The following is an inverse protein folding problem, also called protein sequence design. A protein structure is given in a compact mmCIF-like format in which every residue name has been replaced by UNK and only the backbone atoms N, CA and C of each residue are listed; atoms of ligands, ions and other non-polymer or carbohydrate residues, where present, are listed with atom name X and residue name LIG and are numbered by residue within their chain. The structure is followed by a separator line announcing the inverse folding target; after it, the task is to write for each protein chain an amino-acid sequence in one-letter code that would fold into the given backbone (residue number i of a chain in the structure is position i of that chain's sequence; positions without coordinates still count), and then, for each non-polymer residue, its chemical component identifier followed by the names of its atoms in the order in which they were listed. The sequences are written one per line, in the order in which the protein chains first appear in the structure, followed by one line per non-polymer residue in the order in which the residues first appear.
data_IF_182306248611
#
_entry.id   IF_182306248611
#
_cell.length_a   1.000
_cell.length_b   1.000
_cell.length_c   1.000
_cell.angle_alpha   90.00
_cell.angle_beta   90.00
_cell.angle_gamma   90.00
#
_symmetry.space_group_name_H-M   'P 1'
#
loop_
_entity.id
_entity.type
_entity.pdbx_description
1 polymer ?
#
# COMPACT_ATOMS: atom_id res chain seq x y z
N UNK A 1 1.96 -1.71 -11.26
CA UNK A 1 0.95 -0.82 -10.01
C UNK A 1 -0.26 -0.26 -11.24
N UNK A 2 -1.23 -0.56 -10.34
CA UNK A 2 -2.26 -0.10 -11.46
C UNK A 2 -2.81 1.52 -11.59
N UNK A 3 -3.79 2.32 -12.01
CA UNK A 3 -3.87 3.71 -12.18
C UNK A 3 -4.55 4.21 -10.46
N UNK A 4 -3.95 5.46 -10.22
CA UNK A 4 -4.32 5.91 -8.77
C UNK A 4 -5.85 6.75 -8.83
N UNK A 5 -6.60 5.70 -8.36
CA UNK A 5 -7.99 6.63 -7.61
C UNK A 5 -7.60 7.43 -6.30
N UNK A 6 -7.51 8.43 -6.68
CA UNK A 6 -6.85 9.63 -5.60
C UNK A 6 -7.86 10.89 -5.76
N UNK A 7 -6.82 11.43 -4.78
CA UNK A 7 -7.55 13.22 -4.69
C UNK A 7 -5.89 13.95 -4.83
N UNK A 8 -6.09 14.86 -5.97
CA UNK A 8 -4.71 15.01 -6.22
C UNK A 8 -4.37 16.76 -5.47
N UNK A 9 -3.94 16.97 -4.56
CA UNK A 9 -3.89 18.32 -3.93
C UNK A 9 -2.39 18.90 -4.93
N UNK A 10 -2.70 20.74 -5.90
CA UNK A 10 -1.66 20.97 -6.48
C UNK A 10 -1.08 22.00 -5.30
N UNK A 11 -0.01 22.24 -5.06
CA UNK A 11 0.82 23.39 -4.16
C UNK A 11 1.00 24.43 -5.52
N UNK A 12 -0.09 25.25 -5.36
CA UNK A 12 -0.32 26.09 -6.86
C UNK A 12 -0.16 27.73 -6.10
N UNK A 13 -0.34 27.82 -4.60
CA UNK A 13 1.06 29.26 -3.66
C UNK A 13 2.31 28.86 -4.18
N UNK A 14 2.66 27.59 -4.20
CA UNK A 14 4.15 27.56 -3.88
C UNK A 14 5.02 27.69 -3.06
N UNK A 15 4.12 27.54 -1.40
CA UNK A 15 4.31 27.28 -0.26
C UNK A 15 5.09 26.44 0.26
N UNK A 16 4.76 25.02 0.18
CA UNK A 16 5.23 23.40 -0.07
C UNK A 16 4.89 22.80 1.17
N UNK A 17 3.40 23.35 1.52
CA UNK A 17 2.13 23.01 2.49
C UNK A 17 1.29 22.21 1.62
N UNK A 18 0.71 21.08 1.62
CA UNK A 18 -0.48 20.98 0.65
C UNK A 18 -1.54 20.93 1.75
N UNK A 19 -2.60 21.05 1.20
CA UNK A 19 -4.23 21.49 1.26
C UNK A 19 -4.45 22.76 2.42
N UNK A 20 -4.01 23.83 1.93
CA UNK A 20 -3.99 25.17 2.56
C UNK A 20 -4.97 26.56 1.62
N UNK A 21 -5.10 27.27 1.55
CA UNK A 21 -5.47 28.69 1.22
C UNK A 21 -4.65 28.55 0.17
N UNK A 22 -5.30 28.63 -1.21
CA UNK A 22 -4.38 28.61 -2.32
C UNK A 22 -4.21 27.41 -2.96
N UNK A 23 -4.36 26.40 -2.34
CA UNK A 23 -3.92 25.26 -3.30
C UNK A 23 -5.09 25.10 -3.98
N UNK A 24 -4.70 24.04 -5.31
CA UNK A 24 -6.06 23.77 -5.72
C UNK A 24 -6.23 21.93 -5.64
N UNK A 25 -7.30 21.49 -6.04
CA UNK A 25 -7.95 20.50 -5.57
C UNK A 25 -8.44 19.56 -6.49
N UNK A 26 -7.73 17.93 -7.69
CA UNK A 26 -8.92 17.58 -8.35
C UNK A 26 -8.61 15.88 -8.04
N UNK A 27 -10.03 15.64 -8.22
CA UNK A 27 -9.77 14.09 -8.40
C UNK A 27 -8.64 13.27 -9.50
N UNK A 28 -8.61 12.41 -9.53
CA UNK A 28 -8.42 11.18 -10.44
C UNK A 28 -9.28 10.58 -11.30
N UNK A 29 -9.69 10.21 -12.77
CA UNK A 29 -10.49 9.27 -13.37
C UNK A 29 -10.10 7.97 -12.84
N UNK A 30 -11.11 7.06 -13.25
CA UNK A 30 -10.60 5.74 -13.14
C UNK A 30 -10.39 5.27 -13.74
N UNK A 31 -9.11 5.74 -14.61
CA UNK A 31 -7.91 5.17 -15.32
C UNK A 31 -6.87 6.21 -15.09
N UNK A 32 -6.82 6.57 -13.58
CA UNK A 32 -5.91 7.38 -12.96
C UNK A 32 -5.33 8.69 -13.58
N UNK A 33 -6.09 9.47 -14.84
CA UNK A 33 -5.51 10.51 -15.24
C UNK A 33 -6.04 11.70 -14.13
N UNK A 34 -5.86 12.94 -14.31
CA UNK A 34 -6.10 13.95 -13.47
C UNK A 34 -6.09 15.56 -14.14
N UNK A 35 -6.17 16.45 -13.50
CA UNK A 35 -5.51 17.69 -14.10
C UNK A 35 -7.07 18.56 -14.51
N UNK A 36 -7.07 19.76 -15.15
CA UNK A 36 -8.40 20.67 -15.52
C UNK A 36 -9.52 20.10 -16.63
N UNK A 37 -9.35 18.88 -16.97
CA UNK A 37 -10.23 18.28 -18.00
C UNK A 37 -11.21 17.23 -16.50
N UNK A 38 -10.58 16.70 -15.20
CA UNK A 38 -11.12 16.04 -14.69
C UNK A 38 -11.93 16.60 -13.15
N UNK A 39 -13.04 16.71 -12.87
CA UNK A 39 -13.78 17.25 -11.78
C UNK A 39 -13.32 17.99 -11.11
N UNK A 40 -13.12 19.10 -10.74
CA UNK A 40 -12.79 19.68 -9.49
C UNK A 40 -13.50 19.65 -8.48
N UNK A 41 -13.06 18.86 -7.35
CA UNK A 41 -13.60 18.96 -6.23
C UNK A 41 -13.94 20.20 -5.94
N UNK A 42 -15.04 20.77 -5.56
CA UNK A 42 -14.68 22.23 -4.52
C UNK A 42 -15.22 22.22 -3.26
N UNK A 43 -13.99 22.37 -2.88
CA UNK A 43 -14.33 22.69 -1.12
C UNK A 43 -13.95 23.71 -0.57
N UNK A 44 -14.65 24.14 0.38
CA UNK A 44 -14.73 25.72 1.10
C UNK A 44 -13.47 26.48 1.13
N UNK A 45 -12.04 25.48 1.10
CA UNK A 45 -10.76 26.31 1.06
C UNK A 45 -9.97 26.25 0.18
N UNK A 46 -9.88 25.87 -0.84
CA UNK A 46 -9.15 25.79 -1.89
C UNK A 46 -9.46 26.72 -3.24
N UNK A 47 -8.98 27.58 -2.84
CA UNK A 47 -8.93 28.96 -3.35
C UNK A 47 -8.11 29.08 -4.70
N UNK A 48 -7.11 27.69 -5.19
CA UNK A 48 -6.35 27.56 -6.22
C UNK A 48 -7.00 27.08 -7.44
N UNK A 49 -5.75 27.70 -8.83
CA UNK A 49 -6.49 27.08 -9.76
C UNK A 49 -5.79 25.71 -10.61
N UNK A 50 -6.53 25.06 -10.49
CA UNK A 50 -5.64 23.43 -11.30
C UNK A 50 -4.97 23.95 -12.47
N UNK A 51 -3.59 23.85 -12.27
CA UNK A 51 -2.04 24.23 -13.39
C UNK A 51 -3.36 23.55 -14.95
N UNK A 52 -2.59 23.99 -15.96
CA UNK A 52 -2.76 23.88 -16.98
C UNK A 52 -1.66 22.68 -17.40
N UNK A 53 -0.57 23.19 -16.58
CA UNK A 53 0.65 22.02 -16.83
C UNK A 53 1.12 21.64 -15.85
N UNK A 54 1.92 20.24 -15.70
CA UNK A 54 2.32 20.17 -14.54
C UNK A 54 3.98 21.09 -13.86
N UNK A 55 2.99 22.16 -14.00
CA UNK A 55 4.52 23.05 -13.41
C UNK A 55 4.64 23.49 -11.81
N UNK A 56 3.90 22.56 -10.76
CA UNK A 56 3.88 22.74 -9.59
C UNK A 56 4.15 21.13 -9.12
N UNK A 57 4.73 21.66 -7.65
CA UNK A 57 4.50 20.16 -7.07
C UNK A 57 2.85 19.36 -6.61
N UNK A 58 2.90 18.17 -6.14
CA UNK A 58 1.41 17.48 -6.52
C UNK A 58 1.64 16.79 -5.28
N UNK A 59 0.30 16.62 -4.60
CA UNK A 59 0.37 15.66 -3.38
C UNK A 59 -0.97 14.54 -4.02
N UNK A 60 -0.68 12.69 -3.68
CA UNK A 60 -1.60 12.25 -3.66
C UNK A 60 -2.29 11.60 -2.80
N UNK A 61 -3.08 11.77 -2.24
CA UNK A 61 -3.94 10.63 -1.14
C UNK A 61 -5.09 9.85 -1.92
N UNK A 62 -4.98 8.30 -1.82
CA UNK A 62 -5.80 7.87 -2.20
C UNK A 62 -5.54 5.97 -2.78
N UNK A 63 -5.72 5.55 -3.48
CA UNK A 63 -6.13 3.97 -3.49
C UNK A 63 -5.09 3.49 -5.06
N UNK A 64 -4.14 2.38 -5.41
CA UNK A 64 -3.65 2.18 -6.45
C UNK A 64 -4.88 0.88 -7.12
N UNK A 65 -5.71 1.37 -7.83
CA UNK A 65 -7.15 0.59 -8.61
C UNK A 65 -6.97 -0.98 -8.85
N UNK A 66 -5.40 -1.51 -8.91
CA UNK A 66 -4.95 -2.79 -9.08
C UNK A 66 -4.60 -3.91 -8.13
N UNK A 67 -4.60 -2.67 -6.92
CA UNK A 67 -4.16 -3.80 -5.43
C UNK A 67 -5.00 -3.18 -4.50
N UNK A 68 -6.00 -1.77 -4.55
CA UNK A 68 -6.84 -1.62 -3.77
C UNK A 68 -5.89 -1.16 -2.61
N UNK A 69 -4.50 -0.74 -2.03
CA UNK A 69 -3.63 -0.64 -1.42
C UNK A 69 -4.08 1.27 -1.14
N UNK A 70 -4.07 1.62 -0.13
CA UNK A 70 -4.40 3.21 0.09
C UNK A 70 -2.86 4.16 0.33
N UNK A 71 -2.60 4.46 0.09
CA UNK A 71 -1.33 5.66 0.17
C UNK A 71 -1.87 6.92 1.01
N UNK A 72 -1.50 7.35 1.36
CA UNK A 72 -0.73 8.89 1.55
C UNK A 72 -0.19 10.22 1.31
N UNK A 73 0.01 10.92 0.47
CA UNK A 73 1.32 11.75 0.91
C UNK A 73 2.36 11.62 -0.20
N UNK A 74 2.15 11.07 -1.15
CA UNK A 74 2.50 10.69 -2.38
C UNK A 74 2.69 11.39 -3.29
N UNK A 75 3.83 12.33 -2.95
CA UNK A 75 4.24 13.49 -3.85
C UNK A 75 5.24 13.28 -5.07
N UNK A 76 4.96 14.32 -6.01
CA UNK A 76 5.51 14.66 -7.12
C UNK A 76 6.04 16.12 -7.33
N UNK A 77 7.39 16.38 -7.43
CA UNK A 77 8.23 17.69 -7.73
C UNK A 77 7.30 18.25 -9.28
N UNK A 78 7.59 19.64 -9.06
CA UNK A 78 7.08 20.24 -10.25
C UNK A 78 7.80 19.99 -11.20
N UNK A 79 7.10 19.94 -12.23
CA UNK A 79 7.34 19.07 -13.64
C UNK A 79 7.06 17.51 -13.95
N UNK A 80 6.75 17.57 -13.05
CA UNK A 80 6.13 15.40 -13.25
C UNK A 80 5.06 15.27 -13.77
N UNK A 81 4.53 14.64 -14.83
CA UNK A 81 3.61 13.98 -14.89
C UNK A 81 2.82 12.53 -14.71
N UNK A 82 3.58 11.87 -13.71
CA UNK A 82 3.31 10.87 -12.95
C UNK A 82 3.24 10.97 -11.74
N UNK A 83 2.64 10.53 -10.84
CA UNK A 83 2.51 10.62 -9.22
C UNK A 83 3.02 8.71 -8.83
N UNK A 84 4.18 8.55 -8.14
CA UNK A 84 4.48 7.46 -7.87
C UNK A 84 5.00 7.18 -6.44
N UNK A 85 5.33 5.67 -5.81
CA UNK A 85 7.00 6.15 -4.98
C UNK A 85 8.18 6.49 -5.50
N UNK A 86 8.38 6.25 -6.27
CA UNK A 86 9.76 6.43 -6.88
C UNK A 86 9.67 8.38 -6.95
N UNK A 87 8.44 8.69 -8.12
CA UNK A 87 8.70 10.48 -7.59
C UNK A 87 8.54 11.19 -6.61
N UNK A 88 7.87 10.10 -5.38
CA UNK A 88 7.75 10.68 -3.79
C UNK A 88 9.40 10.60 -3.67
N UNK A 89 10.17 9.87 -3.61
CA UNK A 89 11.47 9.63 -3.18
C UNK A 89 12.41 11.06 -4.33
N UNK A 90 12.06 11.35 -5.53
CA UNK A 90 12.81 12.14 -6.06
C UNK A 90 12.29 13.49 -5.50
N UNK A 91 10.97 13.96 -5.01
CA UNK A 91 10.79 15.03 -4.27
C UNK A 91 11.33 15.23 -3.37
N UNK A 92 11.52 13.86 -2.61
CA UNK A 92 12.07 14.34 -0.83
C UNK A 92 13.85 14.37 -1.34
N UNK A 93 14.49 13.88 -2.11
CA UNK A 93 15.34 13.72 -2.42
C UNK A 93 15.90 15.46 -3.10
N UNK A 94 15.34 16.24 -4.29
CA UNK A 94 15.04 17.14 -4.85
C UNK A 94 16.24 17.01 -6.11
N UNK A 95 16.16 15.41 -6.64
CA UNK A 95 17.09 15.29 -7.61
C UNK A 95 16.99 14.05 -8.06
N UNK A 96 16.26 14.22 -9.53
CA UNK A 96 15.53 12.58 -10.32
C UNK A 96 17.07 12.14 -10.60
N UNK A 97 18.41 12.90 -11.32
CA UNK A 97 19.31 12.13 -11.37
C UNK A 97 20.32 11.75 -10.25
N UNK A 98 20.54 12.40 -9.18
CA UNK A 98 21.19 11.71 -7.87
C UNK A 98 20.02 10.05 -7.53
N UNK A 99 18.57 10.05 -7.22
CA UNK A 99 18.07 8.92 -6.87
C UNK A 99 18.12 8.08 -8.32
N UNK A 100 18.35 8.34 -9.88
CA UNK A 100 18.30 7.10 -10.32
C UNK A 100 19.79 6.57 -10.06
N UNK A 101 21.26 7.74 -10.15
CA UNK A 101 22.28 6.83 -9.74
C UNK A 101 22.29 6.17 -8.33
N UNK A 102 21.89 6.60 -7.27
CA UNK A 102 21.71 5.79 -5.84
C UNK A 102 21.01 4.68 -5.92
N UNK A 103 20.07 4.31 -6.92
CA UNK A 103 19.03 3.09 -7.39
C UNK A 103 19.95 2.26 -8.41
N UNK A 104 20.74 2.75 -8.80
CA UNK A 104 21.89 1.74 -9.45
C UNK A 104 20.89 2.12 -11.15
N UNK A 105 20.04 2.63 -11.36
CA UNK A 105 19.67 2.99 -12.67
C UNK A 105 19.72 3.29 -14.13
N UNK A 106 20.93 3.79 -13.84
CA UNK A 106 21.89 4.41 -14.50
C UNK A 106 23.30 3.32 -15.31
N UNK A 107 23.17 2.22 -14.32
CA UNK A 107 24.21 1.18 -15.00
C UNK A 107 23.92 0.09 -14.14
N UNK A 108 24.35 -1.40 -15.35
CA UNK A 108 24.07 -2.87 -14.54
C UNK A 108 23.34 -3.35 -15.19
N UNK A 109 22.51 -4.20 -14.39
CA UNK A 109 21.19 -5.20 -15.10
C UNK A 109 20.09 -4.45 -14.46
N UNK A 110 19.73 -3.43 -13.49
CA UNK A 110 18.56 -2.22 -13.54
C UNK A 110 18.56 -0.89 -14.48
N UNK A 111 19.69 -0.88 -15.35
CA UNK A 111 19.99 0.24 -16.16
C UNK A 111 18.69 0.23 -16.84
N UNK A 112 17.78 1.79 -16.75
CA UNK A 112 16.76 2.68 -17.73
C UNK A 112 17.64 3.07 -18.76
N UNK A 113 17.23 3.26 -19.91
CA UNK A 113 17.55 3.94 -20.87
C UNK A 113 17.56 5.40 -20.16
N UNK A 114 18.51 6.54 -21.14
CA UNK A 114 18.79 7.34 -20.76
C UNK A 114 17.65 8.48 -21.06
N UNK A 115 16.65 8.36 -21.78
CA UNK A 115 15.68 8.58 -22.43
C UNK A 115 14.44 8.78 -21.75
N UNK A 116 14.48 8.08 -20.62
CA UNK A 116 13.45 7.34 -19.96
C UNK A 116 13.49 8.71 -18.60
N UNK A 117 12.33 9.42 -18.82
CA UNK A 117 12.30 10.28 -17.52
C UNK A 117 11.45 9.58 -16.71
N UNK A 118 12.20 9.63 -14.74
CA UNK A 118 11.55 8.91 -13.81
C UNK A 118 10.33 9.79 -13.45
N UNK A 119 10.07 11.08 -13.59
CA UNK A 119 8.75 11.81 -13.33
C UNK A 119 7.92 12.14 -14.47
N UNK A 120 8.31 11.65 -15.72
CA UNK A 120 7.33 11.63 -16.67
C UNK A 120 6.96 10.34 -17.34
N UNK A 121 7.47 9.34 -17.41
CA UNK A 121 7.55 8.30 -18.13
C UNK A 121 6.46 7.18 -16.91
N UNK A 122 5.14 7.15 -17.86
CA UNK A 122 4.36 6.15 -17.10
C UNK A 122 4.31 4.72 -17.33
N UNK A 123 4.72 4.05 -16.48
CA UNK A 123 5.00 2.50 -16.60
C UNK A 123 3.83 1.69 -17.03
N UNK A 124 2.79 2.04 -16.47
CA UNK A 124 1.09 1.62 -16.53
C UNK A 124 1.42 1.71 -18.23
N UNK A 125 1.18 2.58 -18.90
CA UNK A 125 1.34 2.59 -20.12
C UNK A 125 3.01 1.81 -21.26
N UNK A 126 3.41 1.67 -20.12
CA UNK A 126 4.49 1.26 -20.58
C UNK A 126 4.83 -0.43 -20.97
N UNK A 127 3.73 -0.99 -19.81
CA UNK A 127 3.84 -2.13 -19.83
C UNK A 127 2.72 -2.90 -21.13
N UNK A 128 2.00 -1.69 -21.50
CA UNK A 128 1.48 -2.62 -22.48
C UNK A 128 2.08 -2.17 -24.22
N UNK A 129 2.63 -1.34 -23.87
CA UNK A 129 3.13 -1.10 -25.57
C UNK A 129 3.86 -2.18 -26.54
N UNK A 130 3.99 -2.17 -27.51
CA UNK A 130 4.35 -2.87 -28.54
C UNK A 130 5.80 -2.35 -28.49
N UNK A 131 6.43 -1.46 -28.49
CA UNK A 131 7.70 -1.28 -28.10
C UNK A 131 8.42 -2.26 -26.88
N UNK A 132 9.14 -3.01 -27.17
CA UNK A 132 10.04 -4.10 -26.35
C UNK A 132 10.95 -3.37 -25.06
N UNK A 133 11.35 -2.39 -25.19
CA UNK A 133 12.52 -1.29 -24.61
C UNK A 133 11.50 -0.82 -23.53
N UNK A 134 10.16 0.30 -24.28
CA UNK A 134 9.38 0.29 -23.45
C UNK A 134 8.61 -0.38 -22.25
N UNK A 135 8.28 -1.56 -22.53
CA UNK A 135 7.83 -2.64 -22.28
C UNK A 135 8.70 -2.89 -21.17
N UNK A 136 9.81 -3.20 -21.65
CA UNK A 136 11.25 -3.45 -20.12
C UNK A 136 11.11 -2.63 -19.11
N UNK A 137 11.45 -1.31 -19.59
CA UNK A 137 11.76 -0.04 -18.70
C UNK A 137 10.57 0.15 -17.67
N UNK A 138 9.22 -0.10 -18.30
CA UNK A 138 7.87 -0.33 -17.41
C UNK A 138 8.07 -1.12 -16.28
N UNK A 139 8.57 -2.60 -17.10
CA UNK A 139 8.79 -3.86 -15.87
C UNK A 139 9.44 -3.32 -14.62
N UNK A 140 10.54 -2.28 -15.07
CA UNK A 140 12.20 -2.33 -13.99
C UNK A 140 11.34 -1.52 -13.42
N UNK A 141 10.96 -0.10 -13.69
CA UNK A 141 10.11 0.55 -12.95
C UNK A 141 8.64 0.33 -12.36
N UNK A 142 8.19 -0.45 -12.65
CA UNK A 142 6.81 -1.37 -11.72
C UNK A 142 7.27 -1.87 -10.48
N UNK A 143 8.53 -2.60 -10.80
CA UNK A 143 8.90 -3.80 -9.67
C UNK A 143 9.76 -2.51 -8.63
N UNK A 144 10.11 -1.33 -9.07
CA UNK A 144 11.18 -0.60 -8.21
C UNK A 144 10.22 0.03 -7.30
N UNK A 145 8.77 0.99 -8.27
CA UNK A 145 7.27 1.24 -7.16
C UNK A 145 7.11 0.54 -6.10
N UNK A 146 6.66 -0.65 -6.90
CA UNK A 146 6.56 -2.39 -5.52
C UNK A 146 7.10 -2.07 -4.48
N UNK A 147 8.80 -2.33 -4.81
CA UNK A 147 9.94 -2.32 -3.64
C UNK A 147 9.95 -0.96 -3.00
N UNK A 148 9.40 -0.04 -3.22
CA UNK A 148 9.58 1.35 -2.81
C UNK A 148 8.52 1.63 -2.00
N UNK A 149 7.23 1.33 -2.39
CA UNK A 149 5.83 1.12 -1.71
C UNK A 149 5.54 0.09 -0.38
N UNK A 150 6.42 -1.40 -0.78
CA UNK A 150 6.31 -2.32 0.37
C UNK A 150 7.68 -1.48 1.40
N UNK A 151 8.74 -0.72 1.13
CA UNK A 151 9.35 -0.14 2.14
C UNK A 151 8.87 0.91 2.82
N UNK A 152 8.32 1.37 2.39
CA UNK A 152 7.59 2.48 3.01
C UNK A 152 6.08 2.01 3.31
N UNK A 153 5.47 1.21 3.43
CA UNK A 153 4.13 -0.30 4.46
C UNK A 153 5.41 -0.22 5.29
N UNK A 154 6.89 -0.57 5.45
CA UNK A 154 7.65 -1.23 6.41
C UNK A 154 7.94 0.08 7.37
N UNK A 155 8.25 0.69 7.15
CA UNK A 155 9.45 2.11 7.37
C UNK A 155 7.96 3.33 8.05
N UNK A 156 7.00 2.98 8.34
CA UNK A 156 5.72 3.66 8.59
C UNK A 156 5.67 3.61 10.10
N UNK A 157 5.33 4.54 11.20
CA UNK A 157 5.63 4.72 12.63
C UNK A 157 4.66 3.81 13.29
N UNK A 158 4.13 2.64 12.39
CA UNK A 158 2.89 1.77 12.80
C UNK A 158 3.59 0.11 13.80
N UNK A 159 4.64 -0.04 13.45
CA UNK A 159 5.30 -1.11 14.27
C UNK A 159 5.22 -2.34 12.87
N UNK A 160 4.78 -2.27 11.77
CA UNK A 160 4.63 -2.66 10.65
C UNK A 160 3.32 -3.62 10.39
N UNK A 161 2.13 -3.05 11.30
CA UNK A 161 0.81 -3.60 11.37
C UNK A 161 0.15 -4.01 9.57
N UNK A 162 -0.43 -4.82 9.55
CA UNK A 162 -1.26 -4.96 8.54
C UNK A 162 -2.60 -4.13 8.33
N UNK A 163 -2.87 -4.45 9.54
CA UNK A 163 -4.62 -3.80 10.09
C UNK A 163 -3.88 -1.82 9.42
N UNK A 164 -2.84 -1.64 10.13
CA UNK A 164 -3.44 -0.22 9.33
C UNK A 164 -3.05 -0.01 7.87
N UNK A 165 -4.10 0.42 7.01
CA UNK A 165 -4.28 0.26 5.76
C UNK A 165 -4.09 1.35 4.94
N UNK A 166 -2.65 2.49 5.88
CA UNK A 166 -2.33 3.67 5.00
C UNK A 166 -0.99 3.33 5.02
N UNK A 167 -0.84 3.43 3.76
CA UNK A 167 1.10 4.20 3.51
C UNK A 167 0.73 5.22 3.12
N UNK A 168 1.42 6.09 4.19
CA UNK A 168 2.13 7.56 4.50
C UNK A 168 3.41 7.42 3.43
N UNK A 169 4.12 7.80 2.24
CA UNK A 169 5.24 8.43 1.54
C UNK A 169 5.97 9.07 1.65
N UNK A 170 5.53 10.17 2.84
CA UNK A 170 6.14 11.28 3.13
C UNK A 170 7.80 11.11 4.00
N UNK A 171 7.07 10.55 5.24
CA UNK A 171 8.46 10.26 5.99
C UNK A 171 9.39 9.00 5.15
N UNK A 172 8.71 8.15 4.94
CA UNK A 172 9.64 7.08 4.40
C UNK A 172 10.05 7.61 3.11
N UNK A 173 9.65 7.76 2.01
CA UNK A 173 10.32 8.59 1.06
C UNK A 173 11.79 10.10 1.88
N UNK A 174 11.81 10.49 2.66
CA UNK A 174 12.49 11.21 3.36
C UNK A 174 13.85 10.42 4.01
N UNK A 175 13.60 9.20 4.37
CA UNK A 175 14.38 8.72 5.13
C UNK A 175 14.86 7.84 4.01
N UNK A 176 14.78 7.51 3.06
CA UNK A 176 15.32 7.16 1.81
C UNK A 176 16.74 8.31 0.72
N UNK A 177 15.78 9.26 1.04
CA UNK A 177 16.63 10.33 0.41
C UNK A 177 17.91 11.07 1.40
N UNK A 178 17.53 11.18 2.79
CA UNK A 178 18.39 11.06 4.09
C UNK A 178 19.83 10.24 3.40
N UNK A 179 19.66 8.80 3.42
CA UNK A 179 20.65 7.56 3.53
C UNK A 179 21.44 7.82 1.61
N UNK A 180 20.52 7.93 0.79
CA UNK A 180 21.33 8.77 -0.73
C UNK A 180 21.79 9.37 -0.55
N UNK A 181 21.47 10.79 0.21
CA UNK A 181 22.50 11.61 0.42
C UNK A 181 23.47 11.68 1.13
N UNK A 182 23.73 10.60 2.18
CA UNK A 182 24.27 10.07 3.13
C UNK A 182 25.90 9.01 2.44
N UNK A 183 25.13 8.35 1.65
CA UNK A 183 26.01 7.24 1.06
C UNK A 183 26.24 7.04 -0.37
N UNK A 184 25.81 7.95 -1.16
CA UNK A 184 25.00 7.72 -2.76
C UNK A 184 24.58 6.69 -3.27
N UNK A 185 23.70 5.91 -2.27
CA UNK A 185 23.46 4.53 -2.94
C UNK A 185 22.10 4.18 -1.99
N UNK A 186 21.50 3.55 -2.46
CA UNK A 186 20.37 2.91 -2.19
C UNK A 186 19.53 1.53 -2.50
N UNK A 187 20.34 0.35 -2.21
CA UNK A 187 20.30 -1.07 -2.57
C UNK A 187 19.55 -1.49 -1.44
N UNK A 188 18.24 -1.72 -2.33
CA UNK A 188 16.84 -2.26 -1.79
C UNK A 188 16.77 -3.37 -1.38
N UNK A 189 17.60 -4.68 -2.15
CA UNK A 189 18.29 -5.63 -1.63
C UNK A 189 18.99 -5.81 -0.73
N UNK A 190 19.79 -5.18 -0.61
CA UNK A 190 20.97 -4.83 0.55
C UNK A 190 20.28 -4.77 1.98
N UNK A 191 20.35 -6.20 2.96
CA UNK A 191 20.50 -6.07 4.42
C UNK A 191 21.15 -4.68 5.09
N UNK A 192 22.06 -4.52 4.92
CA UNK A 192 22.92 -3.48 5.55
C UNK A 192 22.27 -1.78 5.22
N UNK A 193 21.98 -1.49 3.87
CA UNK A 193 21.38 -0.63 3.22
C UNK A 193 19.92 -0.36 4.15
N UNK A 194 19.45 -1.78 4.17
CA UNK A 194 17.50 -1.30 4.59
C UNK A 194 17.60 -1.45 6.07
N UNK A 195 18.90 -1.90 6.72
CA UNK A 195 18.92 -1.72 8.24
C UNK A 195 19.51 -0.25 8.61
N UNK A 196 20.15 0.35 8.13
CA UNK A 196 20.75 1.98 7.59
C UNK A 196 18.96 2.79 7.57
N UNK A 197 18.21 2.30 7.06
CA UNK A 197 16.88 2.95 6.83
C UNK A 197 16.43 2.94 8.17
N UNK A 198 16.01 1.55 8.97
CA UNK A 198 15.81 1.01 10.17
C UNK A 198 15.98 2.14 11.25
N UNK A 199 17.32 2.37 10.87
CA UNK A 199 18.21 3.37 12.34
C UNK A 199 17.61 4.97 11.95
N UNK A 200 17.11 5.61 10.74
CA UNK A 200 16.39 6.56 10.82
C UNK A 200 15.29 6.84 10.89
N UNK A 201 14.46 5.75 10.57
CA UNK A 201 13.32 5.48 11.29
C UNK A 201 12.70 5.61 12.68
N UNK A 202 11.70 5.92 13.14
CA UNK A 202 11.39 5.49 14.39
C UNK A 202 11.29 4.38 15.38
N UNK A 203 11.88 3.23 14.09
CA UNK A 203 12.33 2.02 14.85
C UNK A 203 12.58 2.49 15.66
N UNK A 204 14.17 3.12 15.90
CA UNK A 204 15.40 3.18 16.45
C UNK A 204 14.97 3.65 17.98
N UNK A 205 14.12 3.98 18.23
CA UNK A 205 13.57 4.61 19.76
C UNK A 205 12.97 3.73 20.47
N UNK A 206 12.82 1.99 20.03
CA UNK A 206 11.93 1.31 21.12
C UNK A 206 12.36 -0.21 20.10
N UNK A 207 13.00 -0.56 19.36
CA UNK A 207 13.30 -1.87 18.96
C UNK A 207 15.71 -2.17 19.00
N UNK A 208 15.96 -2.97 19.62
CA UNK A 208 16.52 -3.68 19.61
C UNK A 208 17.33 -3.93 18.51
N UNK A 209 18.73 -3.56 18.26
CA UNK A 209 19.48 -3.65 17.15
C UNK A 209 19.11 -5.23 16.27
N UNK A 210 19.18 -6.16 16.89
CA UNK A 210 19.09 -7.57 16.39
C UNK A 210 17.46 -7.88 15.60
N UNK A 211 16.77 -7.38 16.30
CA UNK A 211 14.97 -6.93 15.96
C UNK A 211 15.31 -6.22 14.46
N UNK A 212 15.65 -4.93 14.50
CA UNK A 212 16.16 -4.21 13.18
C UNK A 212 16.72 -5.33 12.07
N UNK A 213 18.24 -5.71 12.83
CA UNK A 213 18.89 -6.70 11.68
C UNK A 213 17.44 -7.74 11.60
N UNK A 214 17.01 -8.69 12.26
CA UNK A 214 15.89 -9.46 11.12
C UNK A 214 15.01 -8.94 10.32
N UNK A 215 14.62 -7.66 11.10
CA UNK A 215 13.38 -6.91 10.02
C UNK A 215 14.02 -6.58 8.51
N UNK A 216 15.51 -6.05 8.54
CA UNK A 216 15.84 -5.45 7.35
C UNK A 216 16.28 -6.73 6.09
N UNK A 217 16.55 -7.91 7.38
CA UNK A 217 17.12 -9.20 6.62
C UNK A 217 15.62 -10.04 5.85
N UNK A 218 14.41 -9.64 6.60
CA UNK A 218 13.10 -10.13 5.91
C UNK A 218 12.90 -9.28 5.21
N UNK A 219 13.00 -7.82 4.48
CA UNK A 219 12.63 -7.38 3.93
C UNK A 219 13.61 -7.16 2.61
N UNK A 220 15.23 -7.68 2.50
CA UNK A 220 15.95 -7.74 1.50
C UNK A 220 15.36 -8.95 0.99
N UNK A 221 15.14 -9.74 1.53
CA UNK A 221 14.63 -11.12 0.74
C UNK A 221 13.50 -11.12 0.38
N UNK A 222 12.59 -10.25 0.63
CA UNK A 222 11.61 -9.98 -0.29
C UNK A 222 11.73 -8.85 -1.46
N UNK A 223 12.92 -8.36 -0.88
CA UNK A 223 12.76 -7.35 -3.02
C UNK A 223 13.72 -7.93 -3.62
N UNK A 224 14.76 -8.74 -3.14
CA UNK A 224 15.47 -9.74 -3.81
C UNK A 224 14.21 -10.78 -4.59
N UNK A 225 13.49 -11.34 -4.11
CA UNK A 225 12.29 -12.43 -4.64
C UNK A 225 11.56 -11.98 -5.36
N UNK A 226 11.40 -10.42 -5.55
CA UNK A 226 10.23 -9.74 -6.73
C UNK A 226 11.06 -9.86 -7.97
N UNK A 227 10.39 -10.61 -8.71
CA UNK A 227 10.84 -10.75 -10.12
C UNK A 227 10.95 -9.55 -10.96
N UNK A 228 12.05 -9.76 -12.15
CA UNK A 228 12.40 -8.46 -12.87
C UNK A 228 11.13 -8.23 -13.88
N UNK A 229 10.44 -9.06 -14.07
CA UNK A 229 9.65 -9.31 -15.21
C UNK A 229 7.83 -8.97 -15.04
N UNK A 230 7.88 -8.19 -14.00
CA UNK A 230 6.44 -7.71 -13.94
C UNK A 230 5.54 -7.48 -14.78
N UNK A 231 5.54 -8.30 -15.57
CA UNK A 231 4.80 -7.91 -17.02
C UNK A 231 3.50 -7.48 -17.05
N UNK A 232 2.26 -7.94 -15.78
CA UNK A 232 1.12 -7.83 -16.31
C UNK A 232 0.44 -7.08 -14.59
N UNK A 233 -0.51 -6.75 -15.05
CA UNK A 233 -1.55 -6.31 -13.06
C UNK A 233 -1.42 -7.84 -12.51
N UNK A 234 -1.93 -8.41 -12.78
CA UNK A 234 -2.05 -9.76 -11.56
C UNK A 234 -1.05 -10.35 -10.67
N UNK A 235 0.24 -10.30 -11.65
CA UNK A 235 1.75 -10.87 -11.08
C UNK A 235 1.67 -9.21 -9.77
N UNK A 236 1.67 -7.99 -10.53
CA UNK A 236 1.88 -7.01 -9.64
C UNK A 236 1.02 -7.18 -7.89
N UNK A 237 -0.66 -7.40 -8.63
CA UNK A 237 -1.46 -7.45 -7.80
C UNK A 237 -1.00 -8.90 -6.57
N UNK A 238 -0.52 -9.86 -7.30
CA UNK A 238 -0.16 -10.98 -6.22
C UNK A 238 1.21 -10.67 -5.29
N UNK A 239 1.93 -10.09 -6.23
CA UNK A 239 2.97 -9.76 -4.94
C UNK A 239 3.13 -8.19 -3.97
N UNK A 240 2.10 -7.44 -4.33
CA UNK A 240 1.78 -6.69 -3.16
C UNK A 240 0.45 -6.72 -2.32
N UNK A 241 0.23 -7.99 -2.51
CA UNK A 241 -1.26 -8.82 -1.29
C UNK A 241 -0.14 -9.55 -0.45
N UNK A 242 0.87 -10.49 -1.65
CA UNK A 242 1.22 -11.42 -0.54
C UNK A 242 2.23 -10.67 0.42
N UNK A 243 2.76 -9.54 0.23
CA UNK A 243 3.33 -8.51 0.97
C UNK A 243 2.74 -7.81 1.67
N UNK A 244 1.82 -7.63 1.67
CA UNK A 244 0.72 -6.71 2.70
C UNK A 244 0.41 -7.98 3.83
N UNK A 245 -0.37 -8.74 3.21
CA UNK A 245 -1.59 -10.00 3.93
C UNK A 245 -0.55 -11.00 4.92
N UNK A 246 0.70 -11.38 4.09
CA UNK A 246 1.70 -12.37 4.93
C UNK A 246 2.90 -11.95 5.49
N UNK A 247 3.44 -11.10 4.52
CA UNK A 247 5.07 -10.56 4.69
C UNK A 247 4.79 -9.56 5.92
N UNK A 248 3.88 -8.92 5.81
CA UNK A 248 3.63 -7.65 6.96
C UNK A 248 3.56 -8.32 8.06
N UNK A 249 2.51 -9.34 8.28
CA UNK A 249 2.19 -10.14 8.90
C UNK A 249 3.59 -10.95 10.15
N UNK A 250 4.55 -11.25 9.08
CA UNK A 250 5.69 -11.36 9.79
C UNK A 250 6.78 -10.31 10.50
N UNK A 251 6.68 -9.00 9.54
CA UNK A 251 7.26 -7.84 10.19
C UNK A 251 6.47 -7.72 11.58
N UNK A 252 5.56 -7.60 12.07
CA UNK A 252 4.33 -7.01 13.02
C UNK A 252 5.02 -8.15 14.16
N UNK A 253 5.07 -9.37 13.67
CA UNK A 253 5.51 -10.40 14.57
C UNK A 253 6.91 -10.25 15.00
N UNK A 254 7.89 -9.72 14.11
CA UNK A 254 8.88 -9.54 14.49
C UNK A 254 9.15 -8.12 15.78
N UNK A 255 8.11 -7.08 15.15
CA UNK A 255 8.25 -6.22 15.45
C UNK A 255 7.89 -5.78 16.65
N UNK A 256 6.95 -6.90 17.89
CA UNK A 256 6.25 -7.12 18.82
C UNK A 256 7.03 -7.28 20.11
N UNK A 257 8.20 -7.80 19.83
CA UNK A 257 9.08 -8.14 21.05
C UNK A 257 10.27 -9.22 20.41
N UNK A 258 11.29 -8.63 21.70
CA UNK A 258 12.49 -9.11 21.54
C UNK A 258 12.94 -9.86 22.91
N UNK A 259 13.65 -11.11 22.80
CA UNK A 259 14.12 -12.24 22.04
C UNK A 259 12.62 -12.25 20.65
N UNK A 260 12.42 -12.83 19.94
CA UNK A 260 11.30 -13.29 19.38
C UNK A 260 11.23 -14.94 18.95
N UNK A 261 10.49 -15.10 19.58
CA UNK A 261 10.14 -16.70 19.40
C UNK A 261 10.25 -17.02 18.11
N UNK A 262 9.33 -16.38 17.06
CA UNK A 262 9.52 -16.58 15.40
C UNK A 262 10.94 -16.38 14.83
N UNK A 263 11.41 -15.91 15.20
CA UNK A 263 12.73 -15.01 14.38
C UNK A 263 12.87 -16.07 13.91
N UNK A 264 13.74 -17.24 14.48
CA UNK A 264 14.29 -18.66 13.40
C UNK A 264 13.41 -18.90 12.36
N UNK A 265 12.08 -19.17 12.25
CA UNK A 265 10.86 -19.43 11.30
C UNK A 265 10.91 -18.26 10.50
N UNK A 266 11.02 -16.76 10.74
CA UNK A 266 10.96 -15.83 9.41
C UNK A 266 12.30 -15.84 9.22
N UNK A 267 13.42 -16.24 9.91
CA UNK A 267 14.54 -16.05 9.17
C UNK A 267 15.25 -17.30 7.55
N UNK A 268 14.16 -17.98 7.89
CA UNK A 268 14.73 -18.69 6.93
C UNK A 268 13.28 -18.89 5.80
N UNK A 269 12.27 -17.96 5.69
CA UNK A 269 11.41 -17.74 4.45
C UNK A 269 12.36 -17.30 3.31
N UNK A 270 12.50 -18.08 2.31
CA UNK A 270 13.38 -17.92 1.08
C UNK A 270 12.24 -17.05 -0.22
N UNK A 271 13.21 -16.96 -1.12
CA UNK A 271 12.91 -16.56 -2.00
C UNK A 271 11.50 -17.84 -2.98
N UNK A 272 11.19 -18.52 -2.74
CA UNK A 272 10.63 -19.71 -3.65
C UNK A 272 9.44 -19.89 -2.45
N UNK A 273 9.47 -19.52 -1.02
CA UNK A 273 8.02 -19.48 -0.47
C UNK A 273 7.36 -17.92 -0.68
N UNK A 274 8.01 -17.18 -0.82
CA UNK A 274 7.42 -15.80 -1.22
C UNK A 274 6.89 -15.72 -2.61
N UNK A 275 7.43 -16.21 -3.77
CA UNK A 275 6.70 -16.36 -5.19
C UNK A 275 5.53 -17.16 -5.11
N UNK A 276 5.46 -18.07 -3.79
CA UNK A 276 4.57 -19.05 -3.91
C UNK A 276 3.33 -18.31 -3.22
N UNK A 277 3.89 -17.76 -1.92
CA UNK A 277 2.82 -16.72 -1.72
C UNK A 277 1.89 -15.60 -2.82
N UNK A 278 3.20 -14.49 -3.51
CA UNK A 278 2.89 -14.15 -4.31
C UNK A 278 1.87 -14.79 -5.41
N UNK A 279 2.10 -15.93 -5.78
CA UNK A 279 1.12 -17.06 -6.85
C UNK A 279 0.28 -17.34 -6.46
N UNK A 280 -0.27 -17.44 -5.25
CA UNK A 280 -1.31 -17.81 -4.51
C UNK A 280 -2.49 -16.22 -4.25
N UNK A 281 -1.94 -15.09 -4.08
CA UNK A 281 -2.68 -14.19 -4.32
C UNK A 281 -3.17 -13.47 -5.92
N UNK A 282 -1.84 -13.86 -6.47
CA UNK A 282 -2.62 -13.49 -7.99
C UNK A 282 -3.33 -14.27 -8.95
N UNK A 283 -3.63 -15.25 -8.29
CA UNK A 283 -4.65 -15.85 -8.74
C UNK A 283 -6.50 -15.30 -8.34
N UNK A 284 -6.40 -14.86 -7.56
CA UNK A 284 -7.72 -14.12 -6.58
C UNK A 284 -8.24 -12.82 -7.81
N UNK A 285 -9.05 -12.92 -7.59
CA UNK A 285 -9.85 -11.51 -8.47
C UNK A 285 -9.57 -10.54 -8.22
N UNK A 286 -8.87 -9.79 -9.52
CA UNK A 286 -8.84 -8.01 -9.08
C UNK A 286 -9.97 -7.47 -8.72
N UNK A 287 -10.13 -6.07 -7.59
CA UNK A 287 -10.96 -5.48 -7.76
C UNK A 287 -11.26 -4.99 -8.64
N UNK A 288 -12.59 -4.45 -9.04
CA UNK A 288 -12.97 -3.82 -10.09
C UNK A 288 -12.77 -2.34 -9.75
N UNK A 289 -12.13 -1.49 -10.44
CA UNK A 289 -11.81 0.16 -10.49
C UNK A 289 -13.46 0.37 -10.31
N UNK A 290 -13.73 1.54 -10.08
CA UNK A 290 -15.42 2.16 -9.80
C UNK A 290 -15.38 3.00 -9.01
N UNK A 291 -16.28 3.94 -9.04
CA UNK A 291 -16.59 5.13 -7.79
C UNK A 291 -16.89 4.43 -6.05
N UNK A 292 -16.96 3.29 -6.31
CA UNK A 292 -17.10 2.52 -5.08
C UNK A 292 -16.26 1.23 -5.71
N UNK A 293 -15.68 0.56 -4.83
CA UNK A 293 -15.21 -0.24 -4.44
C UNK A 293 -14.29 -0.89 -3.52
N UNK A 294 -14.97 -1.98 -2.95
CA UNK A 294 -14.35 -2.95 -1.82
C UNK A 294 -12.64 -3.40 -1.92
N UNK A 295 -11.81 -2.76 -1.22
CA UNK A 295 -10.42 -3.07 -0.76
C UNK A 295 -10.44 -4.30 -0.44
N UNK A 296 -9.54 -4.72 -0.62
CA UNK A 296 -8.83 -6.00 0.03
C UNK A 296 -8.36 -5.22 1.54
N UNK A 297 -8.65 -6.42 2.49
CA UNK A 297 -8.13 -6.21 3.80
C UNK A 297 -7.90 -7.52 5.19
N UNK A 298 -7.50 -6.97 6.24
CA UNK A 298 -6.88 -7.98 6.93
C UNK A 298 -7.81 -8.40 8.07
N UNK A 299 -7.59 -9.07 8.99
CA UNK A 299 -8.32 -9.49 10.35
C UNK A 299 -7.09 -10.39 11.11
N UNK A 300 -7.44 -10.19 12.38
CA UNK A 300 -7.08 -11.34 13.16
C UNK A 300 -8.12 -11.74 14.03
N UNK A 301 -8.27 -13.08 14.35
CA UNK A 301 -9.01 -13.78 15.64
C UNK A 301 -7.74 -14.32 16.52
N UNK A 302 -8.47 -14.21 17.69
CA UNK A 302 -6.98 -14.07 18.46
C UNK A 302 -7.66 -15.27 19.68
N UNK A 303 -7.15 -16.42 19.43
CA UNK A 303 -7.68 -17.36 21.02
C UNK A 303 -7.47 -16.26 22.23
N UNK A 304 -8.19 -16.53 23.12
CA UNK A 304 -9.63 -16.85 23.18
C UNK A 304 -10.81 -16.57 22.92
N UNK A 305 -10.40 -15.21 22.88
CA UNK A 305 -11.39 -14.29 21.87
C UNK A 305 -11.63 -15.22 20.35
N UNK A 306 -12.91 -16.13 20.88
CA UNK A 306 -13.17 -16.85 19.51
C UNK A 306 -13.92 -16.12 18.52
N UNK A 307 -14.06 -14.98 18.79
CA UNK A 307 -14.99 -13.98 17.87
C UNK A 307 -14.13 -12.44 17.96
N UNK A 308 -14.10 -11.95 16.77
CA UNK A 308 -13.74 -10.83 16.25
C UNK A 308 -15.16 -9.79 16.19
N UNK A 309 -15.15 -8.81 16.30
CA UNK A 309 -16.15 -7.97 15.31
C UNK A 309 -15.27 -6.81 14.43
N UNK A 310 -15.76 -6.70 13.33
CA UNK A 310 -15.45 -5.41 12.45
C UNK A 310 -16.45 -4.70 12.12
N UNK A 311 -16.67 -3.76 12.75
CA UNK A 311 -17.46 -2.37 12.84
C UNK A 311 -17.17 -1.29 11.56
N UNK A 312 -17.73 -1.17 10.39
CA UNK A 312 -17.69 -0.25 9.74
C UNK A 312 -17.43 1.27 10.50
N UNK A 313 -16.51 2.13 10.39
CA UNK A 313 -16.25 3.25 11.06
C UNK A 313 -16.86 4.63 10.63
N UNK A 314 -18.14 4.54 11.13
CA UNK A 314 -19.05 5.42 10.76
C UNK A 314 -18.78 7.04 10.91
N UNK A 315 -18.00 7.07 12.15
CA UNK A 315 -17.56 8.66 12.69
C UNK A 315 -16.08 9.07 12.14
N UNK A 316 -16.36 10.24 11.46
CA UNK A 316 -14.94 10.70 11.63
C UNK A 316 -13.92 11.04 12.16
N UNK A 317 -14.42 11.16 13.62
CA UNK A 317 -13.50 11.24 14.78
C UNK A 317 -13.20 9.96 15.50
N UNK A 318 -12.99 8.51 14.74
CA UNK A 318 -12.51 7.23 15.29
C UNK A 318 -11.99 6.50 14.75
N UNK A 319 -11.24 7.15 13.70
CA UNK A 319 -10.00 6.61 12.76
C UNK A 319 -8.92 5.67 13.44
N UNK A 320 -9.18 4.67 14.32
CA UNK A 320 -8.29 4.12 14.90
C UNK A 320 -7.67 3.00 14.75
N UNK A 321 -5.99 3.00 14.44
CA UNK A 321 -5.37 1.65 13.95
C UNK A 321 -6.09 0.52 14.08
N UNK A 322 -7.15 0.15 15.26
CA UNK A 322 -7.31 -1.12 15.75
C UNK A 322 -8.82 -0.95 15.03
N UNK A 323 -9.63 0.03 14.14
CA UNK A 323 -10.62 -0.19 13.77
C UNK A 323 -10.58 -1.18 12.43
N UNK A 324 -10.42 -2.35 12.55
CA UNK A 324 -10.78 -2.91 11.25
C UNK A 324 -12.06 -2.88 10.61
N UNK A 325 -11.65 -2.16 9.36
CA UNK A 325 -12.73 -1.32 8.93
C UNK A 325 -12.73 -2.17 7.38
N UNK A 326 -13.45 -2.85 7.38
CA UNK A 326 -14.01 -2.71 5.80
C UNK A 326 -14.35 -1.84 4.86
N UNK A 327 -13.41 -1.54 4.60
CA UNK A 327 -13.67 0.02 3.57
C UNK A 327 -13.57 -0.52 2.39
N UNK A 328 -14.80 0.24 1.38
CA UNK A 328 -15.00 0.43 0.06
C UNK A 328 -14.13 1.50 0.29
N UNK A 329 -13.51 2.10 -0.92
CA UNK A 329 -13.05 2.94 -1.21
C UNK A 329 -14.29 3.54 -1.99
N UNK A 330 -14.51 5.05 -1.25
CA UNK A 330 -15.34 5.81 -1.94
C UNK A 330 -14.89 7.22 -2.01
N UNK A 331 -14.91 8.02 -3.17
CA UNK A 331 -14.54 9.43 -3.18
C UNK A 331 -15.41 10.64 -2.65
N UNK A 332 -16.58 9.76 -2.34
CA UNK A 332 -17.67 10.51 -1.46
C UNK A 332 -18.11 9.86 0.16
N UNK A 333 -18.68 10.42 0.90
CA UNK A 333 -18.89 9.74 2.17
C UNK A 333 -20.47 9.37 1.80
N UNK A 334 -20.34 8.06 1.57
CA UNK A 334 -21.81 7.26 1.40
C UNK A 334 -21.78 5.91 2.53
N UNK A 335 -23.45 6.26 2.85
CA UNK A 335 -23.71 5.37 3.64
C UNK A 335 -23.21 3.92 2.77
N UNK A 336 -22.75 2.68 3.46
CA UNK A 336 -22.82 1.34 3.02
C UNK A 336 -23.31 0.12 4.07
N UNK A 337 -23.96 -0.48 3.13
CA UNK A 337 -24.20 -1.73 3.68
C UNK A 337 -23.20 -3.22 3.17
N UNK A 338 -23.13 -3.79 4.40
CA UNK A 338 -22.65 -5.52 4.10
C UNK A 338 -23.95 -6.21 3.35
N UNK A 339 -23.84 -6.42 2.39
CA UNK A 339 -24.61 -7.22 1.75
C UNK A 339 -24.69 -9.05 1.94
N UNK A 340 -23.21 -9.53 1.89
CA UNK A 340 -23.28 -10.90 2.02
C UNK A 340 -21.38 -10.75 2.35
N UNK A 341 -21.15 -12.03 2.98
CA UNK A 341 -19.58 -12.76 3.52
C UNK A 341 -19.91 -14.04 3.49
N UNK A 342 -18.68 -14.42 2.78
CA UNK A 342 -18.31 -16.04 3.00
C UNK A 342 -17.16 -16.62 3.08
N UNK A 343 -16.85 -17.30 4.31
CA UNK A 343 -15.37 -18.11 4.23
C UNK A 343 -15.08 -19.27 3.12
N UNK A 344 -13.71 -19.02 2.92
CA UNK A 344 -13.53 -19.92 1.98
C UNK A 344 -13.18 -21.63 3.11
N UNK A 345 -13.33 -21.90 4.29
CA UNK A 345 -13.05 -21.92 5.41
C UNK A 345 -14.26 -22.32 6.18
N UNK A 346 -15.48 -22.68 5.92
CA UNK A 346 -16.62 -22.42 7.00
C UNK A 346 -16.61 -23.19 8.10
N UNK A 347 -15.99 -24.44 7.54
CA UNK A 347 -15.92 -25.50 8.76
C UNK A 347 -14.98 -24.54 10.08
N UNK A 348 -14.27 -23.93 9.77
CA UNK A 348 -12.93 -23.56 10.65
C UNK A 348 -12.96 -21.94 10.86
N UNK A 349 -13.84 -20.79 9.74
CA UNK A 349 -14.32 -19.81 10.66
C UNK A 349 -15.93 -19.40 10.16
N UNK A 350 -16.30 -19.11 11.16
CA UNK A 350 -17.73 -19.02 10.91
C UNK A 350 -17.81 -17.22 10.22
N UNK A 351 -18.63 -17.18 9.65
CA UNK A 351 -18.83 -15.50 8.52
C UNK A 351 -20.19 -14.93 9.71
N UNK A 352 -20.57 -14.37 10.04
CA UNK A 352 -21.97 -13.89 10.24
C UNK A 352 -22.02 -12.42 10.41
N UNK A 353 -23.04 -11.67 9.20
CA UNK A 353 -23.20 -10.50 8.89
C UNK A 353 -24.62 -10.20 10.00
N UNK A 354 -24.30 -9.49 11.01
CA UNK A 354 -25.19 -8.93 12.33
C UNK A 354 -25.75 -7.75 11.96
N UNK A 355 -27.05 -7.14 11.94
CA UNK A 355 -27.57 -5.85 12.63
C UNK A 355 -28.12 -6.33 13.79
N UNK A 356 -27.02 -5.51 14.80
CA UNK A 356 -27.61 -5.57 15.97
C UNK A 356 -28.03 -3.95 16.68
N UNK A 357 -28.94 -4.25 17.28
CA UNK A 357 -29.74 -3.20 17.80
C UNK A 357 -29.08 -1.73 18.35
N UNK A 358 -27.27 -1.53 18.04
CA UNK A 358 -26.72 0.00 18.44
C UNK A 358 -27.17 0.70 17.48
N UNK A 359 -28.00 1.92 17.56
CA UNK A 359 -28.71 3.20 16.71
C UNK A 359 -27.66 3.68 15.84
N UNK A 360 -26.09 3.42 15.61
CA UNK A 360 -25.08 4.34 14.75
C UNK A 360 -24.34 3.67 14.13
N UNK A 361 -24.39 2.08 13.87
CA UNK A 361 -23.53 1.23 13.52
C UNK A 361 -24.72 0.25 12.50
N UNK A 362 -24.86 0.39 11.42
CA UNK A 362 -25.82 -0.31 10.88
C UNK A 362 -25.59 -1.96 10.64
N UNK A 363 -24.30 -2.37 10.11
CA UNK A 363 -23.62 -3.06 9.27
C UNK A 363 -22.25 -3.48 10.02
N UNK A 364 -21.90 -4.69 10.40
CA UNK A 364 -20.57 -5.59 11.47
C UNK A 364 -20.48 -6.40 10.64
N UNK A 365 -19.29 -7.33 10.34
CA UNK A 365 -18.79 -8.88 10.01
C UNK A 365 -18.71 -9.04 11.21
N UNK A 366 -19.09 -10.32 11.88
CA UNK A 366 -18.73 -11.18 12.98
C UNK A 366 -17.83 -12.38 12.45
N UNK A 367 -16.56 -12.36 12.81
CA UNK A 367 -15.89 -13.75 12.49
C UNK A 367 -15.38 -14.23 13.95
N UNK A 368 -15.80 -15.40 13.89
CA UNK A 368 -15.88 -16.49 14.81
C UNK A 368 -15.51 -17.94 14.22
N UNK A 369 -14.06 -17.93 14.73
CA UNK A 369 -13.21 -19.70 14.70
C UNK A 369 -14.44 -20.90 15.32
N UNK A 370 -14.25 -21.54 14.24
CA UNK A 370 -15.14 -22.93 14.88
C UNK A 370 -13.73 -23.85 14.88
N UNK A 371 -14.31 -24.66 16.22
CA UNK A 371 -13.17 -25.37 16.66
C UNK A 371 -12.24 -24.59 17.47
N UNK A 372 -11.12 -25.70 17.75
CA UNK A 372 -9.83 -25.08 18.93
C UNK A 372 -8.43 -25.55 18.10
N UNK A 373 -8.35 -26.28 17.00
CA UNK A 373 -7.02 -26.95 16.37
C UNK A 373 -6.85 -26.09 15.32
N UNK A 374 -7.88 -25.51 14.26
CA UNK A 374 -7.52 -24.63 13.38
C UNK A 374 -6.88 -23.52 13.18
N UNK A 375 -5.77 -23.12 12.52
CA UNK A 375 -4.68 -22.41 12.84
C UNK A 375 -4.57 -21.80 11.40
N UNK A 376 -4.27 -20.22 10.90
CA UNK A 376 -4.10 -20.16 9.76
C UNK A 376 -4.86 -19.21 8.47
N UNK A 377 -4.45 -18.80 7.73
CA UNK A 377 -4.91 -17.74 6.88
C UNK A 377 -6.00 -18.36 6.45
N UNK A 378 -7.10 -17.44 6.26
CA UNK A 378 -8.67 -18.45 5.63
C UNK A 378 -9.00 -16.73 4.97
N UNK A 379 -9.21 -17.20 3.83
CA UNK A 379 -10.38 -15.69 3.37
C UNK A 379 -11.90 -15.95 3.44
N UNK A 380 -12.14 -14.50 3.75
CA UNK A 380 -13.65 -14.77 3.38
C UNK A 380 -13.71 -13.21 2.49
N UNK A 381 -14.69 -13.87 1.38
CA UNK A 381 -15.12 -12.93 0.37
C UNK A 381 -16.89 -12.30 0.67
N UNK A 382 -16.21 -10.80 0.19
CA UNK A 382 -17.59 -10.10 0.74
C UNK A 382 -18.23 -9.24 -0.37
N UNK A 383 -19.42 -8.79 0.12
CA UNK A 383 -20.02 -8.12 -0.96
C UNK A 383 -20.44 -6.64 -0.33
N UNK A 384 -20.08 -5.30 -0.66
CA UNK A 384 -20.90 -4.28 0.34
C UNK A 384 -21.73 -3.30 -0.98
N UNK A 385 -22.27 -2.56 -0.82
CA UNK A 385 -23.81 -1.82 -1.18
C UNK A 385 -24.05 -0.34 -0.63
N UNK A 386 -24.17 0.50 -1.88
CA UNK A 386 -24.55 1.90 -1.33
C UNK A 386 -26.12 1.83 -1.68
N UNK A 387 -26.49 3.06 -0.82
CA UNK A 387 -28.17 3.39 -1.12
C UNK A 387 -28.50 3.45 -2.68
N UNK A 388 -27.69 3.70 -3.50
CA UNK A 388 -28.53 3.96 -5.13
C UNK A 388 -27.84 2.80 -5.88
N UNK A 389 -28.03 1.74 -5.19
CA UNK A 389 -27.93 -0.08 -5.42
C UNK A 389 -26.25 -0.25 -6.03
N UNK A 390 -25.61 0.67 -6.02
CA UNK A 390 -23.83 -0.11 -6.97
C UNK A 390 -23.42 -1.14 -5.68
N UNK A 391 -22.88 -1.81 -6.22
CA UNK A 391 -22.48 -3.07 -5.22
C UNK A 391 -20.74 -3.67 -5.00
N UNK A 392 -20.09 -3.53 -4.51
CA UNK A 392 -18.78 -3.96 -5.15
C UNK A 392 -18.36 -5.03 -4.03
N UNK A 393 -17.44 -6.11 -4.13
CA UNK A 393 -17.14 -6.88 -3.93
C UNK A 393 -15.48 -7.24 -3.56
N UNK A 394 -15.41 -7.29 -2.28
CA UNK A 394 -13.80 -7.57 -2.01
C UNK A 394 -13.49 -8.86 -0.73
N UNK A 395 -11.89 -9.12 -0.76
CA UNK A 395 -11.54 -9.93 0.08
C UNK A 395 -11.28 -9.58 1.46
N UNK A 396 -10.97 -10.51 2.22
CA UNK A 396 -10.30 -9.99 4.04
C UNK A 396 -9.74 -11.17 4.09
N UNK A 397 -8.55 -10.60 4.27
CA UNK A 397 -7.86 -12.50 4.66
C UNK A 397 -7.71 -12.10 6.08
N UNK A 398 -8.17 -13.11 6.90
CA UNK A 398 -8.15 -13.65 8.16
C UNK A 398 -7.11 -14.42 8.60
N UNK A 399 -6.65 -14.23 9.87
CA UNK A 399 -5.37 -15.02 10.37
C UNK A 399 -5.92 -15.61 11.48
N UNK A 400 -6.36 -16.64 11.47
CA UNK A 400 -6.63 -17.23 13.08
C UNK A 400 -5.55 -17.58 13.94
N UNK A 401 -5.03 -17.45 14.77
CA UNK A 401 -4.15 -16.95 15.95
C UNK A 401 -3.72 -17.49 17.42
N UNK A 402 -3.25 -17.69 18.03
CA UNK A 402 -3.54 -18.00 19.53
C UNK A 402 -2.64 -16.79 20.21
N UNK A 403 -2.89 -16.36 21.51
CA UNK A 403 -1.53 -15.45 21.90
C UNK A 403 -0.80 -15.86 22.55
N UNK A 404 0.88 -15.26 22.05
CA UNK A 404 2.08 -15.16 22.69
C UNK A 404 2.64 -16.31 22.07
N UNK A 405 2.18 -16.98 20.55
CA UNK A 405 3.04 -17.07 19.69
C UNK A 405 3.43 -15.91 18.58
#
# INVERSE_FOLDING_TARGET
MGPLLARINFDANGNGTFGDAGDALSSTAIDGRFGRSISALAPAIHTGTIPAKATVRMEATGIDASTALFFAQMRAPAGATVISPLTALIDAAGSEANVRSALGLDIGANALRGSIGLTTFNPALGLVSSDADARHNAMQLTRLNLQLLAMAAVLKDTNGDPVDFNVTLLDSSRYMAQQIAATGRLDLTDPAAIRALFDRSRYQFGSPPAQLDAMAGLMARYNAAVPTDLANADTVRGWAWGFRFDIMVDFRTLASSWPNPNASRIAVIDAAQMRQIAAGFAALQAPVPAPFMAAPDYAEVLVPDDSTILTGCNSASRRYPSCNDIVPFTFESATRTLVSATSSEPSSLAVDLSATAVPVEPDFLRLRRLGTTFRGPVQVRYTSSLANGQTSEGYLFVQVKVPGT
#
